data_IF_250626611499
#
_entry.id   IF_250626611499
#
_cell.length_a   1.000
_cell.length_b   1.000
_cell.length_c   1.000
_cell.angle_alpha   90.00
_cell.angle_beta   90.00
_cell.angle_gamma   90.00
#
_symmetry.space_group_name_H-M   'P 1'
#
loop_
_entity.id
_entity.type
_entity.pdbx_description
1 polymer ?
#
# COMPACT_ATOMS: atom_id res chain seq x y z
N UNK A 1 -15.03 -21.73 -13.03
CA UNK A 1 -14.34 -21.68 -12.01
C UNK A 1 -13.66 -20.83 -11.36
N UNK A 2 -13.40 -19.88 -10.64
CA UNK A 2 -12.20 -19.05 -9.84
C UNK A 2 -11.04 -19.86 -10.21
N UNK A 3 -9.84 -19.48 -11.04
CA UNK A 3 -8.53 -20.23 -10.71
C UNK A 3 -7.87 -19.86 -9.17
N UNK A 4 -7.36 -20.67 -8.66
CA UNK A 4 -7.05 -20.42 -7.24
C UNK A 4 -5.43 -20.03 -7.23
N UNK A 5 -5.26 -19.54 -6.38
CA UNK A 5 -3.48 -18.91 -6.17
C UNK A 5 -2.53 -19.96 -6.63
N UNK A 6 -2.22 -21.39 -6.46
CA UNK A 6 -1.26 -22.22 -7.33
C UNK A 6 -1.15 -22.01 -8.73
N UNK A 7 -2.37 -22.28 -9.27
CA UNK A 7 -3.41 -22.35 -10.78
C UNK A 7 -2.45 -21.04 -11.59
N UNK A 8 -2.42 -19.40 -10.80
CA UNK A 8 -2.27 -18.68 -11.15
C UNK A 8 -0.32 -18.27 -11.01
N UNK A 9 0.19 -18.57 -9.88
CA UNK A 9 1.47 -18.82 -10.15
C UNK A 9 2.14 -19.89 -10.79
N UNK A 10 1.31 -21.05 -11.00
CA UNK A 10 2.21 -22.05 -12.48
C UNK A 10 1.77 -20.74 -13.42
N UNK A 11 0.67 -20.42 -13.70
CA UNK A 11 0.78 -19.68 -14.92
C UNK A 11 1.70 -18.82 -15.16
N UNK A 12 2.00 -18.12 -14.31
CA UNK A 12 3.31 -17.00 -14.59
C UNK A 12 4.55 -17.02 -14.55
N UNK A 13 4.95 -19.08 -14.40
CA UNK A 13 5.92 -19.35 -14.24
C UNK A 13 7.15 -19.49 -12.82
N UNK A 14 6.50 -18.27 -12.18
CA UNK A 14 7.29 -18.53 -10.79
C UNK A 14 5.81 -17.00 -9.79
N UNK A 15 6.14 -17.14 -8.69
CA UNK A 15 5.80 -16.32 -7.89
C UNK A 15 6.30 -14.52 -7.59
N UNK A 16 7.50 -14.80 -7.98
CA UNK A 16 8.25 -13.43 -8.24
C UNK A 16 7.68 -12.43 -9.32
N UNK A 17 7.45 -13.31 -10.96
CA UNK A 17 7.19 -12.79 -11.74
C UNK A 17 5.82 -12.40 -12.15
N UNK A 18 5.05 -12.71 -11.03
CA UNK A 18 3.73 -12.94 -11.07
C UNK A 18 3.85 -11.62 -10.07
N UNK A 19 4.39 -11.31 -9.33
CA UNK A 19 4.30 -9.91 -8.16
C UNK A 19 4.68 -8.92 -8.78
N UNK A 20 6.28 -8.88 -9.55
CA UNK A 20 6.46 -7.95 -10.21
C UNK A 20 5.63 -7.30 -10.86
N UNK A 21 5.18 -8.27 -12.15
CA UNK A 21 4.57 -7.44 -13.13
C UNK A 21 3.22 -7.16 -12.51
N UNK A 22 3.11 -7.00 -11.31
CA UNK A 22 0.96 -7.08 -10.88
C UNK A 22 0.81 -5.41 -11.03
N UNK A 23 -0.61 -5.77 -11.70
CA UNK A 23 -1.21 -4.68 -12.12
C UNK A 23 -2.32 -4.19 -11.09
N UNK A 24 -2.36 -4.72 -10.02
CA UNK A 24 -3.13 -4.56 -8.67
C UNK A 24 -2.64 -2.84 -8.55
N UNK A 25 -3.53 -2.30 -8.26
CA UNK A 25 -3.29 -0.85 -8.05
C UNK A 25 -2.49 -0.71 -6.94
N UNK A 26 -1.53 0.60 -6.37
CA UNK A 26 -1.01 0.68 -5.54
C UNK A 26 -2.44 0.67 -4.17
N UNK A 27 -1.16 0.44 -2.94
CA UNK A 27 -2.63 0.65 -1.56
C UNK A 27 -2.64 2.20 -1.07
N UNK A 28 -3.46 2.69 -1.95
CA UNK A 28 -3.40 4.35 -2.05
C UNK A 28 -5.13 4.38 -1.58
N UNK A 29 -5.31 3.83 -0.73
CA UNK A 29 -7.08 4.26 0.28
C UNK A 29 -6.53 4.27 1.69
N UNK A 30 -5.97 6.25 1.22
CA UNK A 30 -6.18 6.72 2.80
C UNK A 30 -7.61 7.04 2.32
N UNK A 31 -8.53 7.42 3.06
CA UNK A 31 -10.04 8.22 3.08
C UNK A 31 -9.61 9.54 3.65
N UNK A 32 -8.01 9.56 4.44
CA UNK A 32 -7.78 10.88 4.29
C UNK A 32 -6.73 11.75 3.83
N UNK A 33 -6.61 13.01 4.02
CA UNK A 33 -6.11 13.89 3.29
C UNK A 33 -4.31 13.89 3.58
N UNK A 34 -4.26 13.73 2.36
CA UNK A 34 -2.53 13.27 2.58
C UNK A 34 -2.11 14.10 3.69
N UNK A 35 -2.05 15.39 3.59
CA UNK A 35 -1.43 16.38 4.61
C UNK A 35 -2.20 17.46 4.75
N UNK A 36 -2.31 17.72 6.33
CA UNK A 36 -2.93 18.76 6.50
C UNK A 36 -2.13 19.99 6.52
N UNK A 37 -0.93 20.27 6.90
CA UNK A 37 -0.11 20.86 6.50
C UNK A 37 1.32 20.73 6.18
N UNK A 38 1.99 19.87 6.27
CA UNK A 38 3.62 19.05 5.73
C UNK A 38 3.83 17.64 6.14
N UNK A 39 4.13 16.84 5.62
CA UNK A 39 4.29 15.06 5.90
C UNK A 39 5.75 15.19 7.19
N UNK A 40 5.94 16.31 6.72
CA UNK A 40 7.48 16.56 7.92
C UNK A 40 7.35 16.62 9.30
N UNK A 41 6.67 17.82 9.29
CA UNK A 41 6.13 19.26 10.17
C UNK A 41 4.63 17.76 11.62
N UNK A 42 4.06 17.09 10.28
CA UNK A 42 3.45 16.21 11.01
C UNK A 42 3.88 14.97 11.90
N UNK A 43 5.11 14.38 10.88
CA UNK A 43 6.20 13.60 11.73
C UNK A 43 6.78 14.08 12.80
N UNK A 44 7.64 15.27 13.00
CA UNK A 44 7.69 16.19 13.82
C UNK A 44 7.26 16.50 14.90
N UNK A 45 5.60 16.65 14.75
CA UNK A 45 4.68 16.81 16.14
C UNK A 45 4.46 15.43 16.79
N UNK A 46 4.63 14.68 16.13
CA UNK A 46 4.34 13.08 16.56
C UNK A 46 5.09 12.75 17.62
N UNK A 47 6.64 13.19 17.10
CA UNK A 47 7.67 13.16 18.38
C UNK A 47 8.11 14.30 19.12
N UNK A 48 7.68 15.16 19.10
CA UNK A 48 7.97 16.62 19.90
C UNK A 48 6.94 17.19 20.24
N UNK A 49 5.27 17.07 20.33
CA UNK A 49 4.46 17.25 20.81
C UNK A 49 3.19 16.31 20.36
N UNK A 50 2.08 16.54 19.82
CA UNK A 50 0.42 15.97 19.73
C UNK A 50 0.28 15.99 18.67
N UNK A 51 -0.41 14.55 18.23
CA UNK A 51 -1.25 14.72 16.81
C UNK A 51 -2.46 13.74 17.04
N UNK A 52 -3.42 13.88 16.07
CA UNK A 52 -4.69 13.11 16.03
C UNK A 52 -4.54 12.39 14.67
N UNK A 53 -4.38 11.02 14.73
CA UNK A 53 -4.86 10.36 13.93
C UNK A 53 -6.49 10.28 13.43
N UNK A 54 -6.92 10.33 12.50
CA UNK A 54 -8.00 10.36 11.98
C UNK A 54 -8.27 8.90 10.76
#
# INVERSE_FOLDING_TARGET
MAANLEQKIADAGSAQTMLWESQSPPIVSTPVTPEFTNWRDEQLAWRSNAVLYD
#
